data_IF_189585367030
#
_entry.id   IF_189585367030
#
_cell.length_a   1.000
_cell.length_b   1.000
_cell.length_c   1.000
_cell.angle_alpha   90.00
_cell.angle_beta   90.00
_cell.angle_gamma   90.00
#
_symmetry.space_group_name_H-M   'P 1'
#
loop_
_entity.id
_entity.type
_entity.pdbx_description
1 polymer ?
#
# COMPACT_ATOMS: atom_id res chain seq x y z
N UNK A 1 -41.88 16.61 5.55
CA UNK A 1 -40.83 15.88 5.15
C UNK A 1 -39.98 16.47 5.81
N UNK A 2 -39.57 15.15 6.80
CA UNK A 2 -39.02 15.29 8.25
C UNK A 2 -37.90 14.09 8.46
N UNK A 3 -38.21 13.04 7.44
CA UNK A 3 -37.51 12.17 7.92
C UNK A 3 -35.80 12.05 8.02
N UNK A 4 -35.36 13.03 6.96
CA UNK A 4 -33.78 13.04 6.38
C UNK A 4 -33.17 13.75 7.57
N UNK A 5 -33.23 14.24 8.69
CA UNK A 5 -32.57 15.11 9.34
C UNK A 5 -31.78 13.89 10.31
N UNK A 6 -32.75 12.95 11.04
CA UNK A 6 -31.96 12.24 11.96
C UNK A 6 -31.25 10.65 11.58
N UNK A 7 -31.22 10.07 10.32
CA UNK A 7 -30.30 9.12 9.29
C UNK A 7 -29.36 10.17 9.27
N UNK A 8 -28.97 11.15 8.83
CA UNK A 8 -27.87 11.94 8.58
C UNK A 8 -27.26 13.08 9.43
N UNK A 9 -27.89 13.45 10.37
CA UNK A 9 -27.68 14.66 11.45
C UNK A 9 -26.14 14.04 11.74
N UNK A 10 -25.79 12.93 12.03
CA UNK A 10 -25.17 12.86 12.22
C UNK A 10 -23.69 12.52 11.01
N UNK A 11 -22.93 13.53 10.73
CA UNK A 11 -22.16 14.61 10.33
C UNK A 11 -20.68 13.44 10.24
N UNK A 12 -20.89 12.19 10.95
CA UNK A 12 -19.98 10.78 11.10
C UNK A 12 -20.10 9.86 10.62
N UNK A 13 -21.63 9.49 10.17
CA UNK A 13 -22.16 8.01 9.96
C UNK A 13 -21.74 8.19 8.31
N UNK A 14 -21.88 6.72 8.08
CA UNK A 14 -21.14 5.77 6.98
C UNK A 14 -22.19 6.15 5.76
N UNK A 15 -23.51 5.99 6.02
CA UNK A 15 -24.75 6.76 5.49
C UNK A 15 -24.80 7.87 4.65
N UNK A 16 -24.51 8.79 5.78
CA UNK A 16 -24.06 10.18 5.42
C UNK A 16 -23.39 10.69 3.98
N UNK A 17 -21.96 9.52 4.12
CA UNK A 17 -21.13 9.74 3.19
C UNK A 17 -21.67 9.31 1.75
N UNK A 18 -22.29 7.72 1.96
CA UNK A 18 -23.08 7.68 0.53
C UNK A 18 -24.39 8.50 -0.22
N UNK A 19 -25.02 8.84 1.43
CA UNK A 19 -26.17 9.87 0.89
C UNK A 19 -25.57 11.38 0.26
N UNK A 20 -24.36 11.79 0.66
CA UNK A 20 -24.02 12.88 -0.34
C UNK A 20 -23.37 12.40 -1.32
N UNK A 21 -22.37 11.11 -1.88
CA UNK A 21 -22.03 10.61 -3.46
C UNK A 21 -23.76 10.32 -4.00
N UNK A 22 -24.14 10.21 -3.05
CA UNK A 22 -25.39 10.20 -4.10
C UNK A 22 -25.79 11.23 -5.01
N UNK A 23 -25.85 12.21 -4.28
CA UNK A 23 -26.81 13.76 -4.65
C UNK A 23 -25.66 14.96 -5.10
N UNK A 24 -24.50 14.88 -4.34
CA UNK A 24 -23.19 16.06 -4.63
C UNK A 24 -21.91 15.40 -4.83
N UNK A 25 -22.16 14.92 -6.25
CA UNK A 25 -21.06 14.20 -6.88
C UNK A 25 -19.80 14.98 -6.97
N UNK A 26 -19.88 16.80 -7.32
CA UNK A 26 -18.76 17.31 -7.54
C UNK A 26 -18.18 17.85 -6.00
N UNK A 27 -18.82 17.49 -4.95
CA UNK A 27 -17.85 17.83 -3.76
C UNK A 27 -17.34 16.38 -2.91
N UNK A 28 -16.98 15.50 -3.51
CA UNK A 28 -16.70 14.15 -2.95
C UNK A 28 -15.33 14.17 -3.63
N UNK A 29 -14.27 14.07 -2.15
CA UNK A 29 -12.71 14.50 -2.62
C UNK A 29 -12.38 12.82 -2.56
N UNK A 30 -11.16 12.72 -2.92
CA UNK A 30 -10.46 11.51 -3.44
C UNK A 30 -10.02 10.65 -1.89
N UNK A 31 -9.87 11.27 -0.65
CA UNK A 31 -9.88 10.82 0.64
C UNK A 31 -10.72 10.57 1.24
N UNK A 32 -12.33 10.75 0.67
CA UNK A 32 -13.52 10.29 1.04
C UNK A 32 -14.49 9.34 0.48
N UNK A 33 -14.19 9.20 -0.66
CA UNK A 33 -14.05 8.00 -1.34
C UNK A 33 -12.81 6.66 -0.82
N UNK A 34 -11.98 6.83 -0.42
CA UNK A 34 -11.22 6.04 -0.12
C UNK A 34 -11.48 5.35 1.37
N UNK A 35 -12.25 6.10 2.03
CA UNK A 35 -12.30 6.30 3.59
C UNK A 35 -13.34 5.21 3.72
N UNK A 36 -14.24 5.56 2.39
CA UNK A 36 -15.92 5.12 2.46
C UNK A 36 -15.60 3.53 2.35
N UNK A 37 -15.94 3.08 3.37
CA UNK A 37 -16.04 1.67 3.61
C UNK A 37 -17.30 0.71 3.02
N UNK A 38 -17.73 0.36 1.72
CA UNK A 38 -18.70 -0.18 0.64
C UNK A 38 -19.60 -1.62 1.47
N UNK A 39 -18.67 -2.40 2.10
CA UNK A 39 -19.18 -3.30 2.76
C UNK A 39 -19.93 -3.19 3.61
N UNK A 40 -19.12 -2.55 4.70
CA UNK A 40 -19.85 -2.26 6.12
C UNK A 40 -20.83 -1.17 5.91
N UNK A 41 -21.40 -0.46 4.67
CA UNK A 41 -22.31 0.18 4.29
C UNK A 41 -23.49 -0.39 3.56
N UNK A 42 -23.16 -1.28 3.00
CA UNK A 42 -24.27 -2.52 2.24
C UNK A 42 -24.63 -3.01 3.59
N UNK A 43 -24.14 -3.81 4.95
CA UNK A 43 -24.63 -4.19 5.29
C UNK A 43 -25.43 -3.39 6.47
N UNK A 44 -25.56 -2.49 6.62
CA UNK A 44 -26.13 -1.64 6.97
C UNK A 44 -27.77 -1.00 6.07
N UNK A 45 -27.66 -0.83 5.31
CA UNK A 45 -28.51 -0.78 4.03
C UNK A 45 -29.69 -2.09 3.88
N UNK A 46 -28.87 -3.25 4.32
CA UNK A 46 -29.74 -4.66 3.97
C UNK A 46 -30.47 -4.66 5.12
N UNK A 47 -29.39 -4.73 6.55
CA UNK A 47 -30.24 -4.59 7.88
C UNK A 47 -29.88 -3.15 8.36
N UNK A 48 -30.76 -2.29 8.11
CA UNK A 48 -31.36 -1.41 8.61
C UNK A 48 -31.60 -1.17 10.33
N UNK A 49 -30.85 -0.72 11.07
CA UNK A 49 -31.44 -0.19 12.19
C UNK A 49 -32.61 0.42 12.51
N UNK A 50 -33.07 1.20 12.02
CA UNK A 50 -34.46 1.87 11.88
C UNK A 50 -35.06 2.02 10.36
N UNK A 51 -36.11 1.97 10.25
CA UNK A 51 -37.00 1.69 9.26
C UNK A 51 -36.47 2.56 8.19
N UNK A 52 -35.90 2.21 7.38
CA UNK A 52 -35.61 2.92 5.73
C UNK A 52 -37.09 2.99 5.04
N UNK A 53 -37.21 4.22 4.16
CA UNK A 53 -38.20 3.45 3.30
C UNK A 53 -37.63 3.54 1.87
N UNK A 54 -37.91 2.61 1.24
CA UNK A 54 -37.25 2.05 -0.03
C UNK A 54 -37.08 3.25 -1.32
N UNK A 55 -37.41 4.37 -1.28
CA UNK A 55 -37.44 5.21 -2.21
C UNK A 55 -36.14 5.93 -1.32
N UNK A 56 -35.35 5.99 -0.24
CA UNK A 56 -34.04 6.03 0.32
C UNK A 56 -32.98 5.11 0.20
N UNK A 57 -33.79 3.97 0.09
CA UNK A 57 -32.55 2.43 -0.07
C UNK A 57 -32.06 2.72 -1.32
N UNK A 58 -33.14 3.23 -2.01
CA UNK A 58 -32.73 3.67 -3.79
C UNK A 58 -31.54 4.28 -3.93
N UNK A 59 -31.44 5.46 -3.45
CA UNK A 59 -30.86 6.77 -3.30
C UNK A 59 -29.36 6.03 -2.82
N UNK A 60 -29.46 5.50 -1.95
CA UNK A 60 -27.97 4.89 -1.17
C UNK A 60 -26.86 3.99 -1.99
N UNK A 61 -28.16 3.14 -2.86
CA UNK A 61 -27.46 1.76 -3.63
C UNK A 61 -26.92 2.76 -4.54
N UNK A 62 -27.54 3.70 -5.45
CA UNK A 62 -27.06 4.55 -6.24
C UNK A 62 -25.57 5.66 -5.60
N UNK A 63 -25.17 5.90 -4.56
CA UNK A 63 -24.37 6.20 -3.77
C UNK A 63 -23.57 5.62 -4.08
N UNK A 64 -23.54 3.84 -3.50
CA UNK A 64 -22.92 3.00 -3.45
C UNK A 64 -22.15 2.67 -4.73
N UNK A 65 -22.90 2.20 -5.62
CA UNK A 65 -22.26 2.35 -6.90
C UNK A 65 -22.04 3.40 -7.91
N UNK A 66 -21.66 4.76 -7.55
CA UNK A 66 -21.04 5.49 -8.01
C UNK A 66 -20.01 5.89 -7.26
N UNK A 67 -19.69 5.32 -5.72
CA UNK A 67 -18.50 5.50 -4.62
C UNK A 67 -18.02 4.14 -5.55
N UNK A 68 -17.96 3.25 -5.64
CA UNK A 68 -17.44 1.89 -6.62
C UNK A 68 -16.84 2.44 -8.19
N UNK A 69 -17.23 2.95 -8.48
CA UNK A 69 -17.04 3.38 -10.16
C UNK A 69 -16.06 4.30 -9.94
N UNK A 70 -16.01 5.15 -9.14
CA UNK A 70 -14.96 5.87 -8.36
C UNK A 70 -13.42 5.31 -8.08
N UNK A 71 -13.43 4.07 -7.19
CA UNK A 71 -12.51 3.74 -7.10
C UNK A 71 -11.84 2.63 -8.24
N UNK A 72 -12.60 2.11 -8.82
CA UNK A 72 -12.15 1.53 -9.78
C UNK A 72 -11.18 2.60 -11.00
N UNK A 73 -11.91 3.83 -10.93
CA UNK A 73 -11.03 5.14 -12.09
C UNK A 73 -10.07 5.28 -11.06
N UNK A 74 -9.84 5.58 -10.23
CA UNK A 74 -8.76 5.87 -9.16
C UNK A 74 -7.95 4.83 -9.50
N UNK A 75 -8.02 3.55 -9.04
CA UNK A 75 -7.04 2.19 -9.14
C UNK A 75 -6.76 1.99 -10.72
N UNK A 76 -7.74 2.31 -11.47
CA UNK A 76 -6.94 2.60 -13.33
C UNK A 76 -5.71 3.61 -13.41
N UNK A 77 -6.29 4.88 -12.56
CA UNK A 77 -5.23 5.71 -12.82
C UNK A 77 -4.49 5.47 -12.44
N UNK A 78 -3.68 5.04 -11.08
CA UNK A 78 -2.80 4.29 -10.39
C UNK A 78 -2.01 3.06 -10.92
N UNK A 79 -2.83 2.21 -11.73
CA UNK A 79 -2.06 1.31 -12.40
C UNK A 79 -1.37 1.90 -14.02
N UNK A 80 -2.01 2.80 -14.17
CA UNK A 80 -1.78 3.03 -15.85
C UNK A 80 0.01 3.93 -15.26
N UNK A 81 -0.04 5.25 -13.93
CA UNK A 81 1.31 5.69 -13.53
C UNK A 81 2.29 4.85 -13.20
N UNK A 82 1.58 3.55 -12.48
CA UNK A 82 2.71 2.69 -12.02
C UNK A 82 3.44 1.54 -13.27
N UNK A 83 2.85 2.20 -14.54
CA UNK A 83 3.28 0.65 -15.71
C UNK A 83 4.41 1.81 -16.39
N UNK A 84 3.77 2.83 -15.99
CA UNK A 84 4.62 4.23 -17.23
C UNK A 84 6.22 4.24 -16.10
N UNK A 85 6.18 4.34 -14.84
CA UNK A 85 6.87 4.71 -13.75
C UNK A 85 8.53 3.31 -14.11
N UNK A 86 7.02 1.85 -14.22
CA UNK A 86 8.61 0.64 -14.69
C UNK A 86 9.03 0.87 -15.90
N UNK A 87 7.93 1.17 -17.08
CA UNK A 87 8.27 1.40 -18.64
C UNK A 87 9.44 2.36 -18.50
N UNK A 88 9.86 3.85 -18.08
CA UNK A 88 10.96 5.19 -17.88
C UNK A 88 12.14 3.98 -17.00
N UNK A 89 11.74 3.50 -15.83
CA UNK A 89 13.01 2.60 -14.77
C UNK A 89 13.39 2.22 -15.62
N UNK A 90 12.98 1.21 -16.60
CA UNK A 90 13.97 0.40 -17.69
C UNK A 90 13.86 0.27 -19.05
N UNK A 91 14.27 1.65 -19.02
CA UNK A 91 14.43 2.12 -20.76
C UNK A 91 15.81 1.23 -21.07
N UNK A 92 16.27 1.17 -22.07
CA UNK A 92 17.16 0.65 -22.00
C UNK A 92 18.39 1.54 -22.46
N UNK A 93 19.51 1.70 -22.23
CA UNK A 93 20.46 3.09 -22.67
C UNK A 93 20.12 3.98 -21.35
N UNK A 94 19.29 4.43 -20.28
CA UNK A 94 19.43 5.00 -19.35
C UNK A 94 20.11 4.37 -18.20
N UNK A 95 21.08 3.95 -18.15
CA UNK A 95 22.18 3.57 -17.15
C UNK A 95 23.50 4.66 -17.18
N UNK A 96 24.06 4.76 -16.16
CA UNK A 96 24.55 5.94 -15.77
C UNK A 96 26.47 5.75 -16.13
N UNK A 97 26.06 4.56 -16.65
CA UNK A 97 27.67 4.25 -17.13
C UNK A 97 27.74 4.27 -18.80
N UNK A 98 28.91 4.50 -18.93
CA UNK A 98 29.38 4.45 -20.57
C UNK A 98 28.56 2.32 -21.07
N UNK A 99 28.45 2.75 -22.42
CA UNK A 99 28.40 1.54 -22.92
C UNK A 99 29.29 0.42 -22.88
N UNK A 100 30.57 0.66 -22.67
CA UNK A 100 31.89 -0.46 -22.19
C UNK A 100 31.85 -0.52 -21.20
N UNK A 101 30.92 -0.13 -20.32
CA UNK A 101 30.92 -0.74 -18.98
C UNK A 101 29.90 -1.60 -18.38
N UNK A 102 29.17 -1.89 -19.46
CA UNK A 102 27.58 -2.91 -19.26
C UNK A 102 27.91 -4.16 -18.27
N UNK A 103 28.84 -4.67 -18.63
CA UNK A 103 29.66 -5.98 -17.92
C UNK A 103 31.12 -5.86 -17.41
N UNK A 104 30.74 -5.95 -16.13
CA UNK A 104 31.71 -5.81 -15.08
C UNK A 104 32.37 -7.41 -15.38
N UNK A 105 33.87 -6.90 -15.52
CA UNK A 105 34.75 -8.10 -15.51
C UNK A 105 34.48 -9.15 -14.14
N UNK A 106 34.84 -10.37 -15.31
CA UNK A 106 34.57 -11.67 -14.07
C UNK A 106 35.38 -11.13 -12.39
N UNK A 107 36.84 -10.81 -12.68
CA UNK A 107 37.51 -11.01 -11.87
C UNK A 107 37.40 -9.39 -10.85
N UNK A 108 36.30 -8.80 -11.07
CA UNK A 108 35.99 -7.66 -10.36
C UNK A 108 34.80 -8.27 -9.46
N UNK A 109 34.30 -9.01 -9.71
CA UNK A 109 32.81 -9.45 -9.11
C UNK A 109 33.47 -11.09 -8.17
N UNK A 110 34.16 -11.70 -8.58
CA UNK A 110 34.68 -12.66 -8.01
C UNK A 110 36.03 -12.08 -6.86
N UNK A 111 36.10 -12.93 -5.66
CA UNK A 111 36.99 -13.16 -4.79
C UNK A 111 38.28 -13.64 -5.64
N UNK A 112 39.42 -12.72 -5.69
CA UNK A 112 40.80 -13.64 -5.91
C UNK A 112 40.63 -15.27 -5.43
N UNK A 113 40.71 -16.10 -6.14
CA UNK A 113 40.93 -17.61 -5.49
C UNK A 113 42.41 -17.75 -5.17
N UNK A 114 42.74 -17.13 -4.35
CA UNK A 114 44.22 -17.02 -3.35
C UNK A 114 43.76 -17.56 -1.95
N UNK A 115 43.61 -18.95 -2.19
CA UNK A 115 43.72 -19.84 -0.88
C UNK A 115 44.97 -20.15 0.09
N UNK A 116 45.81 -19.21 -0.02
CA UNK A 116 46.89 -18.77 0.37
C UNK A 116 46.56 -18.57 1.73
N UNK A 117 45.85 -17.47 1.82
CA UNK A 117 45.36 -16.54 3.23
C UNK A 117 44.63 -17.99 4.09
N UNK A 118 44.54 -19.29 3.85
CA UNK A 118 44.23 -20.07 4.87
C UNK A 118 45.26 -20.74 5.25
N UNK A 119 46.60 -20.66 4.68
CA UNK A 119 47.66 -21.33 5.48
C UNK A 119 48.57 -20.58 6.33
N UNK A 120 47.78 -19.08 6.31
CA UNK A 120 48.47 -18.68 7.67
C UNK A 120 48.02 -19.27 8.99
N UNK A 121 49.18 -20.04 9.30
CA UNK A 121 49.29 -20.93 10.54
C UNK A 121 48.31 -19.77 11.79
N UNK A 122 47.32 -20.26 12.28
CA UNK A 122 46.13 -19.75 13.49
C UNK A 122 47.69 -19.91 14.91
N UNK A 123 48.02 -18.79 15.25
CA UNK A 123 49.07 -18.66 16.42
C UNK A 123 48.25 -19.63 17.53
N UNK A 124 49.81 -20.28 17.84
CA UNK A 124 49.44 -21.50 18.51
C UNK A 124 48.22 -20.72 19.52
N UNK A 125 47.06 -21.43 20.36
CA UNK A 125 46.10 -20.96 21.69
C UNK A 125 47.39 -21.24 23.04
N UNK A 126 47.97 -20.11 23.54
CA UNK A 126 48.74 -20.52 24.60
C UNK A 126 47.92 -20.51 25.26
N UNK A 127 47.75 -21.51 25.90
CA UNK A 127 46.82 -22.40 27.48
C UNK A 127 47.40 -21.36 28.38
N UNK A 128 47.27 -20.37 28.85
CA UNK A 128 47.85 -19.30 29.69
C UNK A 128 46.63 -18.52 30.69
N UNK A 129 45.41 -18.79 29.95
CA UNK A 129 44.21 -18.52 30.73
C UNK A 129 43.41 -19.39 31.71
N UNK A 130 44.40 -20.70 32.00
CA UNK A 130 43.64 -21.51 32.80
C UNK A 130 44.51 -21.26 34.90
N UNK A 131 44.95 -20.21 34.49
CA UNK A 131 45.65 -19.91 35.70
C UNK A 131 45.16 -18.90 36.93
N UNK A 132 43.97 -18.65 36.25
CA UNK A 132 43.49 -16.97 36.64
C UNK A 132 42.09 -17.46 37.85
N UNK A 133 41.60 -18.44 37.66
CA UNK A 133 40.71 -18.85 38.91
C UNK A 133 41.12 -20.21 39.76
N UNK A 134 42.01 -20.06 40.47
CA UNK A 134 42.06 -20.53 42.18
C UNK A 134 42.86 -20.02 42.82
N UNK A 135 42.69 -19.58 44.14
CA UNK A 135 43.13 -19.62 45.18
C UNK A 135 44.59 -18.61 45.78
N UNK A 136 43.97 -17.37 46.10
CA UNK A 136 43.68 -16.62 47.78
C UNK A 136 42.19 -15.84 48.17
#
# INVERSE_FOLDING_TARGET
>A
MLFYTQLFTSKRGSLAKIWLAAHWERKLTKAHVFECNLEATIRDIISPKMKMGLRTSGHLLLGVVRIYSRKAKYLLIDCNDALLKIKLAFRPGQTDLPEEGLEATVTAITLSEDFSAFDTQLPSLRYSCLLLFNIN
#
